data_IF_087141966860
#
_entry.id   IF_087141966860
#
_cell.length_a   1.000
_cell.length_b   1.000
_cell.length_c   1.000
_cell.angle_alpha   90.00
_cell.angle_beta   90.00
_cell.angle_gamma   90.00
#
_symmetry.space_group_name_H-M   'P 1'
#
loop_
_entity.id
_entity.type
_entity.pdbx_description
1 polymer ?
#
# COMPACT_ATOMS: atom_id res chain seq x y z
N UNK A 1 -13.94 -11.08 -4.53
CA UNK A 1 -14.57 -9.76 -5.02
C UNK A 1 -15.75 -9.15 -4.60
N UNK A 2 -16.36 -7.76 -4.68
CA UNK A 2 -17.60 -7.24 -4.08
C UNK A 2 -18.51 -8.14 -4.41
N UNK A 3 -19.89 -8.18 -4.73
CA UNK A 3 -21.14 -9.05 -4.77
C UNK A 3 -21.21 -7.92 -6.72
N UNK A 4 -21.30 -6.83 -6.57
CA UNK A 4 -21.13 -5.95 -7.73
C UNK A 4 -20.11 -6.02 -8.67
N UNK A 5 -19.32 -6.55 -8.18
CA UNK A 5 -17.70 -6.93 -9.10
C UNK A 5 -18.15 -8.03 -9.87
N UNK A 6 -18.80 -8.96 -8.65
CA UNK A 6 -19.20 -10.36 -8.89
C UNK A 6 -19.82 -10.20 -10.15
N UNK A 7 -21.18 -9.25 -10.17
CA UNK A 7 -22.06 -9.92 -11.20
C UNK A 7 -22.10 -9.11 -12.66
N UNK A 8 -20.90 -7.79 -12.54
CA UNK A 8 -20.35 -7.38 -13.73
C UNK A 8 -19.27 -8.16 -14.82
N UNK A 9 -19.33 -9.48 -13.60
CA UNK A 9 -18.57 -10.73 -14.65
C UNK A 9 -19.17 -11.36 -15.20
N UNK A 10 -20.80 -11.47 -14.64
CA UNK A 10 -21.47 -12.51 -15.45
C UNK A 10 -21.56 -12.41 -17.11
N UNK A 11 -21.53 -11.26 -17.22
CA UNK A 11 -21.68 -11.27 -18.90
C UNK A 11 -20.64 -12.02 -19.46
N UNK A 12 -19.61 -11.91 -19.28
CA UNK A 12 -18.49 -12.84 -19.77
C UNK A 12 -17.80 -13.88 -19.50
N UNK A 13 -18.54 -14.15 -18.06
CA UNK A 13 -18.18 -15.48 -17.87
C UNK A 13 -18.77 -16.51 -17.36
N UNK A 14 -20.65 -15.96 -17.80
CA UNK A 14 -21.71 -16.72 -17.46
C UNK A 14 -22.17 -16.90 -16.00
N UNK A 15 -23.46 -17.23 -15.89
CA UNK A 15 -24.12 -17.19 -14.46
C UNK A 15 -23.24 -16.88 -12.92
N UNK A 16 -22.34 -18.41 -13.53
CA UNK A 16 -21.49 -18.29 -11.70
C UNK A 16 -20.45 -17.42 -11.65
N UNK A 17 -20.32 -15.97 -12.82
CA UNK A 17 -19.39 -14.92 -12.53
C UNK A 17 -18.02 -15.67 -13.07
N UNK A 18 -16.46 -14.74 -12.60
CA UNK A 18 -15.27 -14.89 -12.39
C UNK A 18 -15.08 -15.33 -11.08
N UNK A 19 -13.96 -16.39 -11.15
CA UNK A 19 -13.17 -16.17 -9.28
C UNK A 19 -11.62 -15.68 -9.51
N UNK A 20 -11.77 -14.68 -8.13
CA UNK A 20 -10.61 -14.31 -8.35
C UNK A 20 -9.62 -14.85 -7.50
N UNK A 21 -8.50 -14.77 -7.86
CA UNK A 21 -6.71 -14.88 -6.82
C UNK A 21 -5.69 -13.78 -6.68
N UNK A 22 -5.30 -13.75 -5.42
CA UNK A 22 -3.99 -12.80 -5.31
C UNK A 22 -3.38 -12.85 -6.31
N UNK A 23 -2.76 -11.94 -7.04
CA UNK A 23 -1.43 -11.68 -7.81
C UNK A 23 -0.49 -11.15 -7.47
N UNK A 24 -0.68 -10.19 -6.87
CA UNK A 24 0.20 -9.37 -6.21
C UNK A 24 -0.38 -8.74 -4.86
N UNK A 25 1.10 -7.90 -4.51
CA UNK A 25 0.98 -6.91 -3.20
C UNK A 25 1.34 -5.46 -3.47
N UNK A 26 0.59 -4.42 -3.39
CA UNK A 26 1.03 -2.96 -3.57
C UNK A 26 1.30 -2.45 -2.46
N UNK A 27 2.71 -2.44 -1.99
CA UNK A 27 3.18 -2.35 -1.15
C UNK A 27 3.03 -0.51 -1.01
N UNK A 28 2.66 0.07 0.53
CA UNK A 28 2.62 1.52 0.44
C UNK A 28 3.59 1.66 1.43
N UNK A 29 4.49 2.83 1.09
CA UNK A 29 5.40 3.28 2.27
C UNK A 29 4.58 5.25 2.78
N UNK A 30 5.09 5.40 4.20
CA UNK A 30 5.00 6.63 4.21
C UNK A 30 5.99 7.64 3.77
N UNK A 31 6.21 8.14 2.79
CA UNK A 31 6.94 9.25 2.16
C UNK A 31 6.71 10.78 3.24
N UNK A 32 8.48 11.41 3.14
CA UNK A 32 8.04 12.67 3.84
C UNK A 32 9.30 13.63 2.98
N UNK A 33 9.22 14.60 3.06
CA UNK A 33 9.96 15.96 2.53
C UNK A 33 10.64 16.82 3.01
N UNK A 34 11.32 16.04 3.49
CA UNK A 34 12.66 16.92 4.62
C UNK A 34 13.89 16.36 4.32
N UNK A 35 14.67 17.40 3.69
CA UNK A 35 16.32 17.38 3.14
C UNK A 35 16.71 16.79 3.39
N UNK A 36 16.86 16.91 5.24
CA UNK A 36 18.14 16.59 6.42
C UNK A 36 17.69 15.52 6.95
N UNK A 37 16.64 14.85 6.44
CA UNK A 37 16.30 13.62 7.08
C UNK A 37 16.23 12.50 6.10
N UNK A 38 16.95 11.44 6.18
CA UNK A 38 16.92 10.14 5.59
C UNK A 38 16.43 9.08 6.38
N UNK A 39 16.22 8.90 7.66
CA UNK A 39 15.36 8.20 8.26
C UNK A 39 14.81 8.81 9.27
N UNK A 40 13.71 8.23 9.31
CA UNK A 40 12.48 8.40 10.49
C UNK A 40 11.45 7.18 10.59
N UNK A 41 11.26 7.33 11.92
CA UNK A 41 10.51 6.10 12.88
C UNK A 41 9.57 6.77 13.20
N UNK A 42 8.51 6.40 12.66
CA UNK A 42 6.48 6.79 12.73
C UNK A 42 5.80 5.52 13.29
N UNK A 43 5.39 5.42 14.67
CA UNK A 43 3.87 4.53 14.46
C UNK A 43 2.88 4.88 14.22
N UNK A 44 2.10 3.46 14.02
CA UNK A 44 0.62 4.27 13.87
C UNK A 44 0.03 5.28 14.29
N UNK A 45 0.43 5.64 15.84
CA UNK A 45 -0.28 6.69 16.79
C UNK A 45 0.62 8.07 16.37
N UNK A 46 1.60 8.18 16.13
CA UNK A 46 1.98 9.51 15.49
C UNK A 46 1.33 9.69 13.45
N UNK A 47 1.39 8.84 13.09
CA UNK A 47 0.92 9.11 11.91
C UNK A 47 -1.07 9.41 12.19
N UNK A 48 -1.48 9.21 12.68
CA UNK A 48 -3.11 8.96 13.03
C UNK A 48 -2.94 10.89 13.39
N UNK A 49 -2.04 10.89 14.59
CA UNK A 49 -2.53 12.14 15.33
C UNK A 49 -2.13 13.66 14.13
N UNK A 50 -0.97 13.10 13.28
CA UNK A 50 -0.68 13.61 11.98
C UNK A 50 -1.67 14.00 11.15
N UNK A 51 -2.21 12.92 10.91
CA UNK A 51 -3.15 12.88 9.92
C UNK A 51 -4.64 13.32 10.11
N UNK A 52 -5.08 13.45 11.38
CA UNK A 52 -6.16 14.62 12.48
C UNK A 52 -5.37 15.55 12.70
N UNK A 53 -4.34 15.79 12.95
CA UNK A 53 -3.97 17.54 13.21
C UNK A 53 -3.81 17.60 14.22
N UNK A 54 -3.29 16.70 15.16
CA UNK A 54 -2.95 17.03 16.69
C UNK A 54 -1.26 17.05 16.50
N UNK A 55 -0.56 16.56 15.58
CA UNK A 55 0.48 17.12 15.49
C UNK A 55 0.77 17.62 14.26
N UNK A 56 1.20 18.68 14.02
CA UNK A 56 1.68 19.70 13.10
C UNK A 56 2.79 20.02 13.05
N UNK A 57 4.06 19.57 13.26
CA UNK A 57 5.23 19.88 13.41
C UNK A 57 6.30 19.14 13.91
N UNK A 58 7.25 18.98 13.06
CA UNK A 58 8.25 18.09 12.66
C UNK A 58 9.38 17.89 13.51
N UNK A 59 9.43 18.93 14.39
CA UNK A 59 10.00 18.79 16.33
C UNK A 59 9.47 18.33 17.00
N UNK A 60 7.77 17.83 17.36
CA UNK A 60 7.08 17.59 18.47
C UNK A 60 7.76 16.82 19.33
N UNK A 61 7.27 16.98 20.23
CA UNK A 61 8.42 15.94 21.48
C UNK A 61 7.60 14.36 21.42
N UNK A 62 6.64 13.97 21.11
CA UNK A 62 6.59 12.14 20.36
C UNK A 62 7.21 11.68 19.37
N UNK A 63 7.03 12.84 18.29
CA UNK A 63 8.39 12.32 17.17
C UNK A 63 9.69 11.79 18.27
N UNK A 64 10.26 13.43 18.22
CA UNK A 64 11.82 12.91 18.61
C UNK A 64 12.18 12.14 19.78
N UNK A 65 10.90 11.82 20.68
CA UNK A 65 11.15 11.38 21.37
C UNK A 65 11.73 8.85 21.41
N UNK A 66 11.05 8.92 19.16
CA UNK A 66 11.18 7.61 18.93
C UNK A 66 12.38 8.31 18.22
N UNK A 67 12.59 8.93 17.97
CA UNK A 67 13.86 9.36 16.63
C UNK A 67 15.01 9.82 17.75
N UNK A 68 15.79 9.49 18.48
CA UNK A 68 16.83 9.53 19.23
C UNK A 68 17.90 10.37 18.38
N UNK A 69 18.59 11.16 18.55
CA UNK A 69 19.74 11.88 17.64
C UNK A 69 19.21 12.14 16.12
N UNK A 70 18.19 12.35 15.55
CA UNK A 70 17.94 12.54 14.43
C UNK A 70 17.31 14.02 14.91
N UNK A 71 18.34 15.34 14.18
CA UNK A 71 17.94 16.77 14.51
C UNK A 71 16.78 16.86 13.64
N UNK A 72 15.83 17.41 14.30
CA UNK A 72 14.00 17.28 13.59
C UNK A 72 14.09 18.90 13.92
N UNK A 73 13.75 19.31 12.61
CA UNK A 73 13.66 20.44 12.12
C UNK A 73 12.18 21.41 12.72
N UNK A 74 12.57 22.76 13.10
CA UNK A 74 11.62 23.27 13.70
C UNK A 74 10.22 24.08 12.60
N UNK A 75 9.74 23.24 12.24
CA UNK A 75 9.01 22.95 10.69
C UNK A 75 7.70 22.41 10.49
N UNK A 76 6.33 23.16 10.02
CA UNK A 76 5.63 22.48 9.96
C UNK A 76 5.22 21.38 9.00
N UNK A 77 4.29 20.30 9.55
CA UNK A 77 3.64 19.13 8.84
C UNK A 77 2.80 19.43 8.07
N UNK A 78 2.99 19.20 6.89
CA UNK A 78 2.06 19.00 5.86
C UNK A 78 1.43 17.87 5.30
N UNK A 79 0.01 17.47 5.73
CA UNK A 79 -0.38 16.39 5.12
C UNK A 79 -0.90 16.08 3.80
N UNK A 80 -0.59 15.45 2.88
CA UNK A 80 -0.64 15.15 1.53
C UNK A 80 -1.30 14.16 1.06
N UNK A 81 -2.67 14.64 0.34
CA UNK A 81 -3.74 13.37 0.52
C UNK A 81 -4.62 12.93 -0.86
N UNK A 82 -5.38 12.58 -1.22
CA UNK A 82 -5.99 12.36 -2.54
C UNK A 82 -7.41 12.16 -2.24
N UNK A 83 -8.20 12.71 -3.12
CA UNK A 83 -9.46 13.19 -2.54
C UNK A 83 -10.59 11.79 -3.23
N UNK A 84 -10.08 11.35 -4.16
CA UNK A 84 -10.74 9.90 -5.08
C UNK A 84 -10.85 8.92 -4.63
N UNK A 85 -12.06 8.20 -3.91
CA UNK A 85 -11.54 7.19 -3.42
C UNK A 85 -10.73 5.68 -4.35
N UNK A 86 -10.07 5.45 -3.18
CA UNK A 86 -8.54 4.27 -3.30
C UNK A 86 -8.75 3.13 -2.71
N UNK A 87 -8.26 2.13 -2.89
CA UNK A 87 -8.19 0.62 -2.32
C UNK A 87 -6.58 1.18 -1.35
N UNK A 88 -5.65 2.03 -2.16
CA UNK A 88 -5.05 2.60 -1.28
C UNK A 88 -4.90 3.05 -0.55
N UNK A 89 -5.96 3.88 0.03
CA UNK A 89 -5.79 5.06 0.99
C UNK A 89 -7.09 4.04 1.79
N UNK A 90 -7.85 3.17 1.53
CA UNK A 90 -8.58 2.15 2.20
C UNK A 90 -7.26 1.36 3.53
N UNK A 91 -6.17 0.88 2.58
CA UNK A 91 -4.98 0.13 3.35
C UNK A 91 -4.64 1.32 4.57
N UNK A 92 -4.26 2.42 4.21
CA UNK A 92 -3.51 3.53 4.91
C UNK A 92 -4.14 3.58 6.00
N UNK A 93 -6.06 3.67 5.97
CA UNK A 93 -6.76 4.35 7.59
C UNK A 93 -6.56 3.10 8.01
N UNK A 94 -7.13 2.18 7.22
CA UNK A 94 -6.33 0.85 7.90
C UNK A 94 -5.28 0.93 8.27
N UNK A 95 -4.23 0.93 8.44
CA UNK A 95 -2.86 0.69 9.29
C UNK A 95 -3.03 1.86 10.45
N UNK A 96 -3.69 2.66 10.14
CA UNK A 96 -3.91 3.88 11.31
C UNK A 96 -4.76 3.95 12.15
N UNK A 97 -5.73 2.72 12.21
CA UNK A 97 -7.12 2.41 12.86
C UNK A 97 -6.32 1.32 14.14
N UNK A 98 -4.83 1.09 14.10
CA UNK A 98 -4.60 0.44 15.36
C UNK A 98 -4.04 1.71 16.11
N UNK A 99 -4.17 2.54 15.97
CA UNK A 99 -4.42 4.03 17.11
C UNK A 99 -5.56 4.32 17.70
N UNK A 100 -5.51 4.17 18.70
CA UNK A 100 -7.30 5.11 19.32
C UNK A 100 -7.09 6.60 19.09
N UNK A 101 -6.20 6.92 18.34
CA UNK A 101 -5.68 8.46 18.07
C UNK A 101 -7.03 8.39 16.59
N UNK A 102 -6.96 7.44 16.08
CA UNK A 102 -7.56 7.67 14.81
C UNK A 102 -9.35 7.31 14.66
N UNK A 103 -10.05 8.65 14.77
CA UNK A 103 -10.68 8.49 15.00
C UNK A 103 -11.80 8.62 13.55
N UNK A 104 -11.57 9.17 12.82
CA UNK A 104 -11.57 8.55 11.54
C UNK A 104 -11.99 7.57 10.88
N UNK A 105 -11.81 6.30 11.54
CA UNK A 105 -11.79 5.17 11.20
C UNK A 105 -11.53 4.55 9.90
N UNK A 106 -11.78 3.44 9.21
CA UNK A 106 -11.02 2.76 8.06
C UNK A 106 -11.95 3.29 6.53
N UNK A 107 -11.44 3.75 5.77
CA UNK A 107 -12.36 4.49 4.69
C UNK A 107 -11.46 4.34 3.27
N UNK A 108 -12.31 4.83 2.46
CA UNK A 108 -11.09 4.65 0.88
C UNK A 108 -11.33 5.87 0.40
N UNK A 109 -11.80 7.09 1.21
CA UNK A 109 -11.55 8.45 1.36
C UNK A 109 -11.11 9.05 2.23
N UNK A 110 -10.07 10.05 2.55
CA UNK A 110 -9.64 10.74 3.94
C UNK A 110 -10.86 11.91 4.19
N UNK A 111 -10.51 12.04 5.13
CA UNK A 111 -11.45 13.26 6.32
C UNK A 111 -10.67 14.40 5.66
N UNK A 112 -11.49 15.60 6.16
CA UNK A 112 -10.54 17.17 5.38
C UNK A 112 -9.86 16.81 7.03
N UNK A 113 -8.37 17.08 6.37
CA UNK A 113 -7.08 17.30 7.40
C UNK A 113 -7.18 18.43 7.75
N UNK A 114 -6.60 19.35 8.54
CA UNK A 114 -6.22 20.41 9.39
C UNK A 114 -5.04 20.80 8.66
N UNK A 115 -4.45 21.98 8.05
CA UNK A 115 -3.37 22.21 7.31
C UNK A 115 -3.14 21.30 6.46
N UNK A 116 -3.21 19.86 6.55
CA UNK A 116 -3.34 18.93 4.74
C UNK A 116 -3.87 19.68 3.53
N UNK A 117 -3.15 19.05 2.20
CA UNK A 117 -3.17 19.60 1.04
C UNK A 117 -3.78 18.53 0.35
N UNK A 118 -4.53 18.60 -0.65
CA UNK A 118 -5.99 17.32 -0.94
C UNK A 118 -5.41 17.58 -2.82
N UNK A 119 -5.03 16.57 -3.36
CA UNK A 119 -5.05 16.38 -5.24
C UNK A 119 -6.08 15.34 -5.44
N UNK A 120 -6.00 15.85 -6.46
CA UNK A 120 -7.31 14.98 -7.26
C UNK A 120 -7.08 13.33 -7.42
N UNK A 121 -6.27 12.67 -7.76
CA UNK A 121 -5.82 11.47 -7.87
C UNK A 121 -4.57 11.36 -6.92
N UNK A 122 -4.42 9.66 -6.73
CA UNK A 122 -3.79 9.12 -5.59
C UNK A 122 -1.92 9.18 -6.39
N UNK A 123 -2.18 9.01 -7.71
CA UNK A 123 -0.79 9.05 -8.68
C UNK A 123 -0.54 10.48 -8.40
N UNK A 124 -1.23 11.43 -8.03
CA UNK A 124 -0.28 12.88 -8.27
C UNK A 124 -0.21 13.64 -6.76
N UNK A 125 0.16 12.89 -5.80
CA UNK A 125 0.94 13.02 -4.60
C UNK A 125 2.29 13.05 -4.46
N UNK A 126 2.78 12.24 -5.66
CA UNK A 126 3.89 12.38 -5.83
C UNK A 126 4.51 13.74 -6.00
N UNK A 127 4.00 14.33 -7.11
CA UNK A 127 4.58 15.25 -7.46
C UNK A 127 4.14 16.63 -6.33
N UNK A 128 3.05 16.49 -5.39
CA UNK A 128 2.75 17.86 -4.64
C UNK A 128 3.81 17.43 -3.35
N UNK A 129 3.95 16.50 -3.11
CA UNK A 129 5.24 16.74 -2.07
C UNK A 129 6.13 16.72 -2.30
N UNK A 130 6.58 16.36 -3.37
CA UNK A 130 8.00 16.99 -3.91
C UNK A 130 8.27 18.54 -3.80
N UNK A 131 7.47 19.35 -4.39
CA UNK A 131 6.88 20.41 -4.09
C UNK A 131 6.40 21.10 -2.80
N UNK A 132 6.69 20.63 -1.64
CA UNK A 132 5.82 21.01 -0.76
C UNK A 132 6.75 20.60 0.37
N UNK A 133 7.92 21.19 1.05
CA UNK A 133 8.59 21.38 2.56
C UNK A 133 7.72 20.96 3.21
N UNK A 134 8.46 20.09 4.25
CA UNK A 134 7.39 19.21 5.17
C UNK A 134 6.62 18.39 4.88
N UNK A 135 6.70 18.05 3.70
CA UNK A 135 5.00 17.22 2.85
C UNK A 135 5.29 15.70 3.99
N UNK A 136 3.85 15.44 4.44
CA UNK A 136 4.31 13.99 4.69
C UNK A 136 2.92 13.05 3.83
N UNK A 137 3.26 11.92 3.38
CA UNK A 137 2.35 11.01 2.46
C UNK A 137 2.25 9.87 2.37
N UNK A 138 1.23 8.89 2.67
CA UNK A 138 1.32 7.89 1.88
C UNK A 138 1.18 7.78 0.72
N UNK A 139 2.13 6.52 -0.01
CA UNK A 139 2.00 6.66 -1.50
C UNK A 139 3.02 5.25 -1.77
N UNK A 140 2.51 4.71 -3.05
CA UNK A 140 2.74 2.98 -3.45
C UNK A 140 3.98 2.98 -3.60
N UNK A 141 4.45 1.99 -3.79
CA UNK A 141 5.84 1.24 -4.20
C UNK A 141 6.07 1.89 -5.64
N UNK A 142 5.13 2.14 -6.68
CA UNK A 142 5.66 2.39 -7.85
C UNK A 142 6.07 3.83 -7.76
N UNK A 143 5.05 5.07 -7.65
CA UNK A 143 5.20 6.27 -7.29
C UNK A 143 6.43 6.53 -6.47
N UNK A 144 6.94 5.85 -5.19
CA UNK A 144 8.13 6.27 -4.10
C UNK A 144 9.07 5.63 -5.27
N UNK A 145 9.47 4.45 -6.12
CA UNK A 145 10.54 4.44 -6.64
C UNK A 145 11.99 4.54 -5.73
N UNK A 146 13.13 5.34 -6.71
CA UNK A 146 14.51 5.58 -5.91
C UNK A 146 14.03 6.59 -5.67
N UNK A 147 12.74 7.78 -6.12
CA UNK A 147 12.60 9.12 -6.07
C UNK A 147 12.79 9.25 -4.19
N UNK A 148 12.35 9.18 -3.48
CA UNK A 148 11.74 9.27 -2.50
C UNK A 148 12.38 8.31 -1.42
N UNK A 149 12.94 8.34 -0.03
CA UNK A 149 12.85 8.14 1.09
C UNK A 149 11.57 7.89 2.24
N UNK A 150 11.40 6.92 2.29
CA UNK A 150 10.45 6.04 2.97
C UNK A 150 10.97 6.14 5.14
N UNK A 151 9.97 6.38 5.76
CA UNK A 151 9.69 6.10 7.07
C UNK A 151 10.06 4.87 7.33
N UNK A 152 10.81 4.62 8.08
CA UNK A 152 10.33 3.22 9.33
C UNK A 152 9.25 3.12 9.91
N UNK A 153 8.36 1.92 9.48
CA UNK A 153 7.04 2.04 10.33
C UNK A 153 6.72 0.81 11.59
N UNK A 154 6.32 0.91 12.70
CA UNK A 154 5.78 0.40 13.88
C UNK A 154 5.29 -0.98 13.13
N UNK A 155 5.61 -2.13 13.45
CA UNK A 155 4.76 -3.53 13.36
C UNK A 155 5.02 -4.11 14.44
N UNK A 156 3.91 -4.45 14.94
CA UNK A 156 4.18 -5.04 16.33
C UNK A 156 5.03 -4.55 17.40
N UNK A 157 5.25 -3.11 17.25
CA UNK A 157 6.62 -2.92 18.23
C UNK A 157 7.77 -2.67 17.61
N UNK A 158 8.23 -3.54 16.25
CA UNK A 158 9.34 -2.95 15.43
C UNK A 158 9.29 -2.81 14.43
N UNK A 159 10.16 -1.73 14.28
CA UNK A 159 10.30 0.06 13.07
C UNK A 159 11.00 -1.52 11.83
N UNK A 160 10.22 -0.84 10.81
CA UNK A 160 10.84 -1.78 9.40
C UNK A 160 10.35 -0.85 8.36
N UNK A 161 11.39 -1.15 7.74
CA UNK A 161 11.56 -0.80 6.42
C UNK A 161 10.85 -1.00 5.66
N UNK A 162 10.35 -0.55 4.96
CA UNK A 162 9.60 -1.36 3.46
C UNK A 162 10.64 -1.33 2.51
N UNK A 163 10.52 -2.65 2.17
CA UNK A 163 11.19 -2.74 0.83
C UNK A 163 10.95 -4.27 0.43
N UNK A 164 11.36 -4.95 -1.00
CA UNK A 164 10.59 -6.22 -1.22
C UNK A 164 11.25 -7.51 -0.34
N UNK A 165 12.21 -7.45 0.57
CA UNK A 165 12.28 -8.66 1.62
C UNK A 165 11.55 -8.56 2.54
N UNK A 166 11.00 -7.29 3.16
CA UNK A 166 10.46 -6.74 4.06
C UNK A 166 9.03 -7.18 3.81
N UNK A 167 8.28 -6.87 2.89
CA UNK A 167 7.39 -6.70 2.23
C UNK A 167 6.73 -8.52 1.80
N UNK A 168 8.04 -9.53 1.29
CA UNK A 168 7.85 -10.69 1.18
C UNK A 168 8.44 -11.38 2.65
N UNK A 169 8.79 -11.16 3.47
CA UNK A 169 8.66 -11.40 5.00
C UNK A 169 6.63 -11.44 5.38
N UNK A 170 6.40 -10.52 5.27
CA UNK A 170 5.24 -10.33 5.32
C UNK A 170 4.38 -10.93 5.11
N UNK A 171 4.18 -11.02 3.28
CA UNK A 171 3.49 -12.27 3.01
C UNK A 171 3.33 -13.75 3.32
N UNK A 172 4.76 -13.71 3.79
CA UNK A 172 5.09 -15.44 4.38
C UNK A 172 4.10 -15.63 5.49
N UNK A 173 3.78 -14.32 6.51
CA UNK A 173 3.11 -14.61 7.87
C UNK A 173 1.63 -14.68 7.73
N UNK A 174 1.17 -14.17 5.77
CA UNK A 174 -0.05 -13.84 5.78
C UNK A 174 -1.00 -15.40 6.19
N UNK A 175 -2.30 -15.00 5.29
CA UNK A 175 -3.19 -16.56 5.65
C UNK A 175 -4.00 -16.66 4.39
N UNK A 176 -4.36 -17.00 3.51
CA UNK A 176 -5.13 -17.88 2.91
C UNK A 176 -6.40 -18.34 2.83
N UNK A 177 -7.54 -17.78 2.58
CA UNK A 177 -9.29 -18.04 2.49
C UNK A 177 -9.50 -18.95 1.00
N UNK A 178 -10.03 -20.05 1.32
CA UNK A 178 -10.91 -20.47 -0.24
C UNK A 178 -12.01 -19.57 -0.07
N UNK A 179 -12.89 -19.37 -1.14
CA UNK A 179 -14.13 -19.13 -1.23
C UNK A 179 -14.70 -19.21 -2.19
N UNK A 180 -16.32 -19.45 -2.22
CA UNK A 180 -16.95 -19.86 -3.59
C UNK A 180 -16.75 -19.24 -4.95
N UNK A 181 -15.93 -17.94 -4.61
CA UNK A 181 -15.50 -16.87 -5.49
C UNK A 181 -14.31 -16.76 -6.13
N UNK A 182 -12.96 -17.54 -5.62
CA UNK A 182 -11.51 -17.93 -5.42
C UNK A 182 -11.07 -17.86 -4.17
N UNK A 183 -9.80 -17.28 -4.21
CA UNK A 183 -8.81 -17.21 -2.86
C UNK A 183 -8.81 -16.27 -2.86
N UNK A 184 -8.85 -15.40 -1.45
CA UNK A 184 -8.66 -14.40 -0.67
C UNK A 184 -7.64 -14.42 -0.04
N UNK A 185 -6.66 -13.41 0.48
CA UNK A 185 -5.60 -13.14 0.99
C UNK A 185 -5.43 -11.98 1.83
N UNK A 186 -4.91 -12.09 3.03
CA UNK A 186 -4.91 -11.86 4.38
C UNK A 186 -3.29 -11.36 4.22
N UNK A 187 -2.77 -9.84 4.54
CA UNK A 187 -1.69 -9.97 5.37
C UNK A 187 -1.95 -10.20 6.90
N UNK A 188 -0.58 -10.28 7.30
CA UNK A 188 -0.94 -10.34 9.10
C UNK A 188 -1.33 -9.09 9.84
N UNK A 189 -2.38 -9.42 10.80
CA UNK A 189 -2.60 -7.63 11.58
C UNK A 189 -1.13 -7.54 12.23
N UNK A 190 -0.15 -8.69 12.87
CA UNK A 190 1.04 -8.53 13.36
C UNK A 190 2.33 -9.27 13.09
N UNK A 191 3.46 -8.53 12.43
CA UNK A 191 4.75 -9.06 12.20
C UNK A 191 5.39 -8.30 13.28
N UNK A 192 6.71 -9.00 13.31
CA UNK A 192 7.72 -7.99 14.23
C UNK A 192 8.98 -7.74 13.40
N UNK A 193 9.03 -8.73 12.10
CA UNK A 193 9.90 -8.42 11.09
C UNK A 193 9.52 -7.99 9.75
N UNK A 194 8.27 -7.75 9.12
CA UNK A 194 7.84 -7.83 7.98
C UNK A 194 7.26 -6.66 7.70
N UNK A 195 6.61 -5.89 6.90
CA UNK A 195 6.28 -4.82 6.01
C UNK A 195 4.78 -5.16 5.92
N UNK A 196 4.15 -5.05 6.74
CA UNK A 196 2.44 -5.32 5.89
C UNK A 196 1.70 -4.25 5.99
N UNK A 197 2.10 -3.35 4.85
CA UNK A 197 0.87 -2.19 4.93
C UNK A 197 1.20 -2.15 2.93
N UNK A 198 0.02 -3.07 2.83
CA UNK A 198 -0.52 -2.68 1.12
C UNK A 198 -1.37 -2.83 0.60
N UNK A 199 -1.88 -2.93 -0.29
CA UNK A 199 -2.91 -3.62 -1.44
C UNK A 199 -2.81 -5.03 -1.51
N UNK A 200 -3.83 -5.58 -1.52
CA UNK A 200 -3.30 -7.17 -2.04
C UNK A 200 -4.07 -7.01 -3.80
N UNK A 201 -3.28 -7.14 -4.53
CA UNK A 201 -4.16 -7.02 -5.48
C UNK A 201 -4.69 -8.56 -6.46
N UNK A 202 -6.04 -8.29 -7.40
CA UNK A 202 -6.76 -9.60 -7.54
C UNK A 202 -6.78 -9.68 -9.14
N UNK A 203 -6.23 -11.15 -9.97
CA UNK A 203 -7.21 -11.34 -11.07
C UNK A 203 -8.58 -12.21 -10.97
N UNK A 204 -9.10 -11.60 -12.16
CA UNK A 204 -10.25 -12.57 -11.85
C UNK A 204 -10.42 -13.32 -13.79
N UNK A 205 -10.74 -14.44 -13.53
CA UNK A 205 -10.87 -15.62 -14.30
C UNK A 205 -12.29 -16.30 -14.36
N UNK A 206 -12.40 -16.34 -15.85
CA UNK A 206 -13.92 -17.47 -16.16
C UNK A 206 -13.45 -18.74 -15.79
N UNK A 207 -14.33 -19.26 -15.07
CA UNK A 207 -14.23 -21.24 -15.22
C UNK A 207 -14.32 -21.30 -16.77
N UNK A 208 -14.76 -20.69 -17.58
CA UNK A 208 -14.86 -21.79 -19.12
C UNK A 208 -14.92 -20.41 -20.19
N UNK A 209 -14.38 -20.67 -21.01
CA UNK A 209 -14.44 -19.52 -22.08
C UNK A 209 -15.51 -20.23 -23.48
N UNK A 210 -16.24 -19.50 -24.46
CA UNK A 210 -16.85 -19.78 -25.60
C UNK A 210 -15.43 -19.93 -26.50
N UNK A 211 -14.40 -19.73 -26.55
CA UNK A 211 -13.38 -19.58 -27.77
C UNK A 211 -12.00 -20.89 -26.94
N UNK A 212 -11.78 -21.75 -27.74
CA UNK A 212 -10.91 -22.39 -27.33
C UNK A 212 -9.11 -22.04 -26.99
N UNK A 213 -9.24 -21.02 -28.31
CA UNK A 213 -7.93 -20.41 -28.37
C UNK A 213 -8.14 -19.39 -27.37
N UNK A 214 -8.81 -18.29 -27.00
CA UNK A 214 -8.92 -17.48 -26.03
C UNK A 214 -8.84 -18.12 -23.91
N UNK A 215 -9.16 -19.56 -24.18
CA UNK A 215 -9.11 -20.54 -23.04
C UNK A 215 -7.45 -21.12 -23.03
N UNK A 216 -6.84 -21.05 -23.85
CA UNK A 216 -5.84 -21.89 -23.76
C UNK A 216 -4.92 -20.41 -23.61
N UNK A 217 -4.73 -19.28 -23.66
CA UNK A 217 -4.29 -18.17 -23.66
C UNK A 217 -4.20 -17.66 -22.22
N UNK A 218 -5.57 -17.58 -21.98
CA UNK A 218 -6.17 -17.11 -20.27
C UNK A 218 -5.40 -18.50 -19.17
N UNK A 219 -5.52 -19.37 -19.74
CA UNK A 219 -4.97 -20.60 -19.09
C UNK A 219 -3.36 -20.02 -18.96
N UNK A 220 -2.44 -20.04 -20.25
CA UNK A 220 -1.46 -20.09 -20.15
C UNK A 220 -0.81 -18.74 -19.44
N UNK A 221 -1.54 -16.98 -19.53
CA UNK A 221 -1.37 -16.55 -18.88
C UNK A 221 -1.40 -16.66 -16.92
N UNK A 222 -2.61 -17.16 -16.82
CA UNK A 222 -3.17 -17.67 -15.69
C UNK A 222 -1.56 -18.65 -14.51
N UNK A 223 -0.86 -19.22 -15.21
CA UNK A 223 0.29 -20.27 -15.06
C UNK A 223 1.01 -19.14 -14.99
N UNK A 224 1.42 -18.54 -15.79
CA UNK A 224 2.73 -17.48 -15.97
C UNK A 224 2.64 -16.89 -14.56
N UNK A 225 1.61 -15.97 -14.49
CA UNK A 225 1.49 -14.87 -13.15
C UNK A 225 0.99 -15.51 -11.95
N UNK A 226 0.43 -16.64 -11.78
CA UNK A 226 0.00 -17.28 -10.36
C UNK A 226 0.75 -18.27 -9.98
N UNK A 227 1.54 -18.98 -11.15
CA UNK A 227 2.74 -19.99 -10.93
C UNK A 227 3.77 -19.87 -10.12
N UNK A 228 4.56 -20.66 -10.54
CA UNK A 228 5.62 -20.90 -9.64
C UNK A 228 6.77 -20.04 -10.21
N UNK A 229 6.81 -19.69 -11.74
CA UNK A 229 7.43 -18.96 -12.79
C UNK A 229 7.74 -17.58 -11.87
N UNK A 230 6.32 -16.95 -11.50
CA UNK A 230 6.74 -15.50 -11.12
C UNK A 230 7.64 -15.43 -9.97
N UNK A 231 7.43 -16.25 -8.72
CA UNK A 231 8.19 -16.55 -7.97
C UNK A 231 9.69 -17.00 -8.24
N UNK A 232 9.93 -16.72 -9.44
CA UNK A 232 11.54 -16.82 -9.74
C UNK A 232 11.88 -15.70 -10.45
N UNK A 233 11.11 -14.87 -11.43
CA UNK A 233 11.66 -13.88 -11.61
C UNK A 233 12.57 -12.98 -10.73
N UNK A 234 13.96 -12.92 -10.82
CA UNK A 234 14.84 -11.70 -10.72
C UNK A 234 14.17 -10.68 -11.24
N UNK A 235 13.93 -9.14 -11.32
CA UNK A 235 14.13 -8.19 -11.99
C UNK A 235 15.39 -8.48 -12.67
N UNK A 236 14.54 -7.97 -13.94
CA UNK A 236 15.10 -7.32 -15.18
C UNK A 236 15.69 -6.11 -15.46
N UNK A 237 17.30 -6.39 -15.38
CA UNK A 237 17.66 -4.82 -15.39
C UNK A 237 17.69 -4.09 -16.35
N UNK A 238 17.39 -2.80 -16.16
CA UNK A 238 16.82 -2.33 -17.94
C UNK A 238 18.19 -2.23 -18.59
N UNK A 239 17.90 -3.35 -19.64
CA UNK A 239 19.33 -3.68 -20.84
C UNK A 239 19.33 -4.89 -21.27
N UNK A 240 18.53 -6.21 -20.26
CA UNK A 240 18.53 -6.84 -20.54
C UNK A 240 17.63 -7.81 -21.50
N UNK A 241 17.38 -7.39 -22.75
CA UNK A 241 17.06 -8.70 -23.72
C UNK A 241 17.97 -8.78 -24.69
N UNK A 242 17.79 -10.38 -24.45
CA UNK A 242 18.74 -10.77 -25.54
C UNK A 242 18.57 -10.77 -26.54
N UNK A 243 19.07 -10.96 -28.13
CA UNK A 243 18.88 -10.96 -29.64
C UNK A 243 17.94 -12.44 -29.40
#
# INVERSE_FOLDING_TARGET
MTAQQQDATKAECGPNGAFSVPTSVTSIGVVFNMPSIRSLKLTPDLLARIFTGDINRWDDKAIAAINPGTTLPDAPIVPVTASTASALTSASTGYLAASPSWSSGVSNKWAKIPGGQEVKNFSDIAKKVDGTAGAIAFMDSASIGSRFDTALLSFGGSFVRMSKDSVAAAVQDGTTRTVATGVEFRLPDKTDHGYALGNVNYQAFCTSYKNGEVASLVKSWADFVVGPMVRSLRPISPGGLPE
#
